data_IF_866982195822
#
_entry.id   IF_866982195822
#
_cell.length_a   1.000
_cell.length_b   1.000
_cell.length_c   1.000
_cell.angle_alpha   90.00
_cell.angle_beta   90.00
_cell.angle_gamma   90.00
#
_symmetry.space_group_name_H-M   'P 1'
#
loop_
_entity.id
_entity.type
_entity.pdbx_description
1 polymer ?
#
# COMPACT_ATOMS: atom_id res chain seq x y z
N UNK A 1 18.03 -83.80 -7.40
CA UNK A 1 18.84 -82.30 -7.91
C UNK A 1 17.71 -81.15 -7.54
N UNK A 2 17.55 -80.39 -6.64
CA UNK A 2 16.62 -79.36 -6.66
C UNK A 2 16.65 -78.71 -6.67
N UNK A 3 14.98 -78.12 -6.53
CA UNK A 3 14.33 -77.19 -7.74
C UNK A 3 14.86 -75.72 -7.15
N UNK A 4 15.24 -74.69 -8.20
CA UNK A 4 15.48 -73.38 -7.55
C UNK A 4 14.64 -72.32 -7.50
N UNK A 5 14.13 -71.92 -6.45
CA UNK A 5 13.12 -71.23 -6.11
C UNK A 5 12.49 -70.07 -7.44
N UNK A 6 11.28 -69.36 -7.54
CA UNK A 6 11.10 -68.52 -8.35
C UNK A 6 11.75 -66.64 -7.62
N UNK A 7 12.20 -66.06 -8.23
CA UNK A 7 12.47 -65.09 -7.79
C UNK A 7 12.74 -64.20 -9.10
N UNK A 8 11.50 -63.34 -9.42
CA UNK A 8 10.86 -62.43 -10.19
C UNK A 8 12.35 -61.40 -10.61
N UNK A 9 12.94 -61.28 -11.69
CA UNK A 9 13.79 -61.18 -12.01
C UNK A 9 13.77 -58.92 -12.46
N UNK A 10 14.61 -58.85 -11.31
CA UNK A 10 14.69 -57.34 -10.98
C UNK A 10 14.73 -56.80 -12.18
N UNK A 11 15.28 -56.95 -13.73
CA UNK A 11 14.94 -56.60 -14.74
C UNK A 11 13.55 -56.63 -15.32
N UNK A 12 12.53 -57.14 -14.90
CA UNK A 12 11.29 -57.52 -15.11
C UNK A 12 10.45 -56.54 -14.23
N UNK A 13 10.77 -56.38 -12.69
CA UNK A 13 10.35 -55.26 -12.10
C UNK A 13 10.46 -54.07 -12.71
N UNK A 14 11.74 -53.75 -12.86
CA UNK A 14 11.75 -52.12 -13.10
C UNK A 14 11.55 -52.20 -14.39
N UNK A 15 11.16 -52.74 -15.81
CA UNK A 15 10.73 -52.33 -16.89
C UNK A 15 8.72 -52.15 -16.67
N UNK A 16 8.64 -52.89 -15.84
CA UNK A 16 7.04 -52.80 -15.46
C UNK A 16 6.52 -51.68 -14.83
N UNK A 17 7.39 -51.42 -13.63
CA UNK A 17 7.52 -49.57 -13.09
C UNK A 17 7.65 -48.69 -14.12
N UNK A 18 8.65 -48.94 -14.60
CA UNK A 18 8.79 -47.89 -16.17
C UNK A 18 7.47 -47.43 -16.99
N UNK A 19 6.99 -49.28 -17.44
CA UNK A 19 5.15 -48.54 -17.89
C UNK A 19 4.47 -48.12 -17.24
N UNK A 20 5.00 -48.12 -15.97
CA UNK A 20 3.61 -47.36 -15.31
C UNK A 20 3.86 -45.88 -15.00
N UNK A 21 4.67 -45.22 -15.56
CA UNK A 21 4.75 -43.86 -15.87
C UNK A 21 4.03 -43.25 -16.46
N UNK A 22 3.49 -42.44 -16.12
CA UNK A 22 2.64 -41.22 -17.23
C UNK A 22 3.54 -40.74 -17.90
N UNK A 23 3.48 -39.92 -19.60
CA UNK A 23 4.85 -40.02 -20.69
C UNK A 23 4.77 -38.78 -19.99
N UNK A 24 6.57 -38.74 -19.36
CA UNK A 24 7.15 -37.29 -19.69
C UNK A 24 7.99 -37.21 -21.20
N UNK A 25 6.83 -36.44 -21.41
CA UNK A 25 7.32 -35.52 -23.22
C UNK A 25 9.04 -34.93 -22.20
N UNK A 26 10.15 -35.44 -23.24
CA UNK A 26 10.93 -34.12 -23.47
C UNK A 26 11.56 -33.53 -22.67
N UNK A 27 13.21 -33.86 -22.69
CA UNK A 27 14.34 -33.19 -21.86
C UNK A 27 14.38 -31.73 -22.74
N UNK A 28 14.90 -31.08 -21.45
CA UNK A 28 15.51 -29.77 -21.72
C UNK A 28 15.73 -29.06 -20.77
N UNK A 29 17.13 -28.81 -20.67
CA UNK A 29 17.93 -28.36 -19.55
C UNK A 29 17.33 -27.00 -18.85
N UNK A 30 17.14 -26.78 -17.86
CA UNK A 30 16.83 -25.73 -17.23
C UNK A 30 17.62 -25.12 -15.84
N UNK A 31 18.51 -24.58 -16.12
CA UNK A 31 19.35 -23.57 -15.51
C UNK A 31 18.41 -23.01 -14.47
N UNK A 32 19.34 -22.74 -12.77
CA UNK A 32 18.29 -22.22 -11.33
C UNK A 32 18.22 -20.94 -12.20
N UNK A 33 16.77 -20.36 -12.29
CA UNK A 33 16.16 -19.28 -11.80
C UNK A 33 15.19 -18.79 -10.93
N UNK A 34 15.14 -17.58 -10.41
CA UNK A 34 14.43 -17.31 -9.12
C UNK A 34 13.41 -17.24 -9.03
N UNK A 35 12.88 -17.60 -7.83
CA UNK A 35 10.68 -17.47 -8.16
C UNK A 35 10.51 -15.90 -8.55
N UNK A 36 9.74 -15.41 -9.13
CA UNK A 36 9.92 -13.99 -9.38
C UNK A 36 8.46 -13.31 -8.39
N UNK A 37 8.81 -12.33 -8.09
CA UNK A 37 7.68 -11.55 -7.27
C UNK A 37 6.35 -11.48 -8.23
N UNK A 38 5.40 -11.55 -7.80
CA UNK A 38 4.17 -11.10 -8.50
C UNK A 38 4.07 -9.73 -8.15
N UNK A 39 4.13 -8.86 -9.19
CA UNK A 39 3.92 -7.74 -9.67
C UNK A 39 2.60 -7.05 -9.90
N UNK A 40 2.22 -5.74 -9.83
CA UNK A 40 1.51 -4.82 -10.26
C UNK A 40 0.66 -5.53 -11.67
N UNK A 41 -0.80 -5.47 -11.74
CA UNK A 41 -0.68 -4.99 -13.48
C UNK A 41 -0.25 -3.61 -13.68
N UNK A 42 0.70 -3.06 -14.33
CA UNK A 42 0.68 -1.98 -14.83
C UNK A 42 0.62 -2.12 -16.60
N UNK A 43 0.33 -1.17 -17.04
CA UNK A 43 -0.36 -0.84 -18.45
C UNK A 43 0.77 -0.50 -19.37
N UNK A 44 1.23 -1.14 -20.89
CA UNK A 44 2.37 -0.55 -21.63
C UNK A 44 1.66 -1.57 -22.55
N UNK A 45 1.73 -0.66 -24.34
CA UNK A 45 2.52 0.57 -24.68
C UNK A 45 1.69 0.27 -25.95
N UNK A 46 1.16 1.84 -26.65
CA UNK A 46 1.52 1.87 -28.53
C UNK A 46 2.07 3.48 -28.25
N UNK A 47 3.01 3.33 -28.31
CA UNK A 47 4.08 4.97 -28.60
C UNK A 47 4.13 4.78 -30.06
N UNK A 48 3.64 6.61 -30.66
CA UNK A 48 3.85 6.87 -32.12
C UNK A 48 3.82 8.23 -31.84
N UNK A 49 4.70 8.86 -31.91
CA UNK A 49 4.98 9.99 -32.30
C UNK A 49 5.97 10.51 -33.24
N UNK A 50 5.86 11.23 -34.12
CA UNK A 50 6.80 12.68 -34.78
C UNK A 50 6.08 14.32 -34.71
N UNK A 51 7.03 14.43 -34.10
CA UNK A 51 6.90 16.84 -34.44
C UNK A 51 8.05 16.49 -35.15
N UNK A 52 8.53 17.73 -36.13
CA UNK A 52 9.12 18.40 -35.36
C UNK A 52 8.34 20.86 -36.26
N UNK A 53 7.41 21.46 -35.76
CA UNK A 53 8.31 22.52 -35.56
C UNK A 53 7.90 23.70 -35.21
N UNK A 54 8.13 24.71 -34.37
CA UNK A 54 8.18 26.14 -34.05
C UNK A 54 7.79 27.35 -35.17
N UNK A 55 6.75 27.71 -34.62
CA UNK A 55 6.84 29.59 -35.04
C UNK A 55 5.90 30.58 -34.43
N UNK A 56 5.53 30.89 -33.40
CA UNK A 56 5.27 32.60 -32.80
C UNK A 56 6.82 33.80 -33.03
N UNK A 57 6.49 34.71 -32.94
CA UNK A 57 5.71 35.93 -33.00
C UNK A 57 5.68 36.49 -34.02
N UNK A 58 4.40 37.58 -34.34
CA UNK A 58 4.24 38.89 -33.46
C UNK A 58 2.81 39.55 -34.20
N UNK A 59 2.81 41.04 -33.74
CA UNK A 59 1.13 41.20 -33.72
C UNK A 59 1.21 42.59 -34.92
N UNK A 60 -0.29 42.40 -36.04
CA UNK A 60 -0.66 43.18 -36.56
C UNK A 60 -1.57 44.10 -36.37
N UNK A 61 -2.04 45.13 -35.83
CA UNK A 61 -2.36 46.25 -35.70
C UNK A 61 -2.94 46.49 -36.86
N UNK A 62 -4.11 47.08 -36.92
CA UNK A 62 -5.40 47.15 -37.76
C UNK A 62 -6.72 46.94 -37.24
N UNK A 63 -7.66 47.45 -37.57
CA UNK A 63 -8.18 49.14 -37.74
C UNK A 63 -10.14 49.19 -37.55
N UNK A 64 -10.47 50.22 -36.68
CA UNK A 64 -11.70 50.53 -36.47
C UNK A 64 -12.20 51.24 -37.84
N UNK A 65 -13.75 50.56 -38.21
CA UNK A 65 -14.28 51.33 -39.11
C UNK A 65 -15.19 51.99 -38.13
N UNK A 66 -14.90 53.35 -38.12
CA UNK A 66 -15.95 54.79 -37.59
C UNK A 66 -17.04 54.76 -38.22
N UNK A 67 -18.29 54.56 -38.13
CA UNK A 67 -19.32 55.22 -38.70
C UNK A 67 -19.76 56.48 -38.06
N UNK A 68 -19.63 57.40 -38.77
CA UNK A 68 -20.27 58.94 -39.04
C UNK A 68 -21.45 58.96 -38.54
N UNK A 69 -22.60 58.30 -38.53
CA UNK A 69 -23.58 58.79 -38.40
C UNK A 69 -24.53 58.72 -37.16
N UNK A 70 -23.59 58.89 -35.68
CA UNK A 70 -24.91 58.36 -34.27
C UNK A 70 -23.76 59.52 -33.45
N UNK A 71 -23.57 60.70 -34.04
CA UNK A 71 -23.75 62.17 -32.93
C UNK A 71 -24.74 62.56 -32.59
N UNK A 72 -25.08 62.50 -31.58
CA UNK A 72 -25.90 62.99 -30.76
C UNK A 72 -27.14 62.42 -30.07
N UNK A 73 -26.38 62.42 -28.76
CA UNK A 73 -27.69 62.05 -27.76
C UNK A 73 -27.38 61.96 -26.08
N UNK A 74 -26.91 62.92 -24.99
CA UNK A 74 -26.53 63.35 -24.17
C UNK A 74 -27.71 62.74 -23.07
N UNK A 75 -27.49 61.70 -22.66
CA UNK A 75 -28.73 61.20 -21.53
C UNK A 75 -27.80 60.84 -20.34
N UNK A 76 -28.08 62.24 -19.51
CA UNK A 76 -27.49 61.88 -17.78
C UNK A 76 -28.32 60.61 -17.30
N UNK A 77 -28.16 59.86 -16.78
CA UNK A 77 -28.54 58.89 -15.93
C UNK A 77 -27.58 58.63 -14.47
N UNK A 78 -27.63 58.83 -13.15
CA UNK A 78 -27.01 58.86 -11.98
C UNK A 78 -26.76 56.90 -11.75
N UNK A 79 -26.28 56.23 -12.10
CA UNK A 79 -26.23 54.58 -11.77
C UNK A 79 -25.75 54.73 -10.08
N UNK A 80 -26.74 53.88 -9.61
CA UNK A 80 -26.30 54.00 -8.03
C UNK A 80 -25.26 52.57 -7.72
N UNK A 81 -24.09 53.18 -7.30
CA UNK A 81 -22.86 52.19 -6.86
C UNK A 81 -22.99 50.94 -6.50
N UNK A 82 -23.15 50.56 -7.28
CA UNK A 82 -23.23 48.71 -6.52
C UNK A 82 -21.90 48.38 -5.65
N UNK A 83 -22.00 48.19 -4.10
CA UNK A 83 -21.02 47.80 -3.41
C UNK A 83 -20.27 46.91 -3.85
N UNK A 84 -19.07 46.91 -4.19
CA UNK A 84 -18.27 45.65 -4.47
C UNK A 84 -18.10 44.62 -3.34
N UNK A 85 -18.15 43.43 -3.43
CA UNK A 85 -18.24 42.27 -2.42
C UNK A 85 -17.09 42.33 -1.78
N UNK A 86 -17.18 42.77 -0.75
CA UNK A 86 -15.99 42.88 0.12
C UNK A 86 -14.98 41.76 -0.02
N UNK A 87 -13.91 41.77 -0.69
CA UNK A 87 -12.94 41.01 -0.59
C UNK A 87 -12.63 40.03 1.01
N UNK A 88 -13.17 38.76 0.77
CA UNK A 88 -13.11 37.56 1.78
C UNK A 88 -11.48 37.24 2.22
N UNK A 89 -11.54 37.67 3.25
CA UNK A 89 -9.80 37.95 3.14
C UNK A 89 -8.84 36.29 2.77
N UNK A 90 -8.38 36.49 2.47
CA UNK A 90 -7.58 35.01 1.65
C UNK A 90 -7.06 34.64 2.89
N UNK A 91 -7.30 33.67 3.55
CA UNK A 91 -6.47 32.97 4.49
C UNK A 91 -5.43 32.64 3.69
N UNK A 92 -4.20 32.71 4.08
CA UNK A 92 -2.83 32.10 3.34
C UNK A 92 -3.23 30.39 2.57
N UNK A 93 -2.83 30.26 1.76
CA UNK A 93 -2.65 28.73 1.74
C UNK A 93 -1.74 27.81 2.26
N UNK A 94 -2.45 26.98 3.48
CA UNK A 94 -1.61 25.85 4.24
C UNK A 94 -0.82 24.98 3.33
N UNK A 95 0.31 25.08 3.52
CA UNK A 95 0.98 24.14 2.19
C UNK A 95 1.06 22.41 3.41
N UNK A 96 0.23 21.33 3.28
CA UNK A 96 -0.16 20.22 4.08
C UNK A 96 1.45 19.82 4.12
N UNK A 97 2.76 19.68 3.85
CA UNK A 97 3.79 19.43 4.01
C UNK A 97 4.11 20.29 4.78
N UNK A 98 3.66 21.50 5.49
CA UNK A 98 4.40 22.18 6.32
C UNK A 98 3.89 22.45 7.70
N UNK A 99 2.69 21.41 8.03
CA UNK A 99 1.02 21.26 9.15
C UNK A 99 1.90 20.88 10.25
N UNK A 100 2.38 21.20 11.36
CA UNK A 100 2.65 20.72 12.23
C UNK A 100 1.63 20.54 13.22
N UNK A 101 0.76 21.18 13.36
CA UNK A 101 -0.59 21.38 14.29
C UNK A 101 -1.57 20.53 13.82
N UNK A 102 -2.16 20.51 14.99
CA UNK A 102 -3.70 19.15 14.18
C UNK A 102 -4.51 20.09 13.70
N UNK A 103 -5.33 21.52 14.49
CA UNK A 103 -6.03 22.21 14.04
C UNK A 103 -6.17 22.61 12.70
N UNK A 104 -4.77 23.02 11.95
CA UNK A 104 -4.38 22.70 10.80
C UNK A 104 -4.67 22.09 9.72
N UNK A 105 -4.00 20.82 10.00
CA UNK A 105 -4.65 19.63 9.17
C UNK A 105 -5.66 18.98 9.23
N UNK A 106 -6.67 19.38 10.14
CA UNK A 106 -8.09 19.09 9.74
C UNK A 106 -8.65 20.41 8.41
N UNK A 107 -8.13 21.51 9.05
CA UNK A 107 -8.73 22.74 7.56
C UNK A 107 -8.03 22.29 6.42
N UNK A 108 -6.82 21.88 6.18
CA UNK A 108 -6.31 20.94 5.38
C UNK A 108 -7.09 20.29 4.30
N UNK A 109 -7.35 18.94 5.39
CA UNK A 109 -8.60 17.91 5.06
C UNK A 109 -9.91 18.81 4.56
N UNK A 110 -10.34 19.51 5.55
CA UNK A 110 -12.15 19.46 4.59
C UNK A 110 -11.82 20.77 3.73
N UNK A 111 -10.87 21.00 3.22
CA UNK A 111 -10.28 21.94 2.51
C UNK A 111 -10.03 21.20 1.06
N UNK A 112 -9.47 20.38 1.10
CA UNK A 112 -9.25 19.36 0.24
C UNK A 112 -10.59 17.98 -0.46
N UNK A 113 -10.54 17.65 0.76
CA UNK A 113 -12.21 17.04 0.29
C UNK A 113 -13.78 18.26 0.07
N UNK A 114 -13.62 19.20 -0.17
CA UNK A 114 -14.10 20.24 -0.47
C UNK A 114 -13.80 20.55 -2.29
N UNK A 115 -12.34 20.25 -2.73
CA UNK A 115 -11.65 20.68 -3.91
C UNK A 115 -11.58 19.30 -4.68
N UNK A 116 -11.16 18.24 -4.25
CA UNK A 116 -11.39 16.99 -4.64
C UNK A 116 -12.33 16.32 -4.53
N UNK A 117 -13.45 15.77 -5.47
CA UNK A 117 -14.14 14.95 -5.24
C UNK A 117 -13.86 13.49 -5.12
N UNK A 118 -12.66 12.78 -5.88
CA UNK A 118 -11.99 12.01 -6.13
C UNK A 118 -11.21 11.45 -4.00
N UNK A 119 -11.27 12.36 -3.77
CA UNK A 119 -10.12 12.18 -2.28
C UNK A 119 -10.72 11.22 -1.52
N UNK A 120 -12.36 11.15 -1.43
CA UNK A 120 -13.21 10.49 -0.53
C UNK A 120 -13.15 9.25 -1.58
N UNK A 121 -13.40 9.25 -2.33
CA UNK A 121 -12.88 7.71 -3.00
C UNK A 121 -11.36 6.42 -2.95
N UNK A 122 -10.78 7.51 -3.02
CA UNK A 122 -9.33 7.33 -2.55
C UNK A 122 -9.09 7.20 -1.46
N UNK A 123 -9.55 7.60 -0.23
CA UNK A 123 -9.19 7.39 1.19
C UNK A 123 -10.40 5.97 1.21
N UNK A 124 -11.15 6.01 0.99
CA UNK A 124 -12.75 4.45 0.74
C UNK A 124 -11.44 3.31 0.13
N UNK A 125 -11.16 3.18 -0.71
CA UNK A 125 -10.39 2.86 -1.66
C UNK A 125 -9.47 1.74 -0.55
N UNK A 126 -8.12 3.01 -0.22
CA UNK A 126 -7.19 2.41 0.75
C UNK A 126 -7.52 1.60 2.11
N UNK A 127 -8.76 1.86 2.63
CA UNK A 127 -9.57 1.61 3.35
C UNK A 127 -9.77 -0.21 3.38
N UNK A 128 -10.46 0.05 2.18
CA UNK A 128 -10.75 -1.40 1.95
C UNK A 128 -9.85 -2.25 1.09
N UNK A 129 -8.68 -1.67 0.60
CA UNK A 129 -7.40 -2.21 0.00
C UNK A 129 -6.46 -2.94 1.68
N UNK A 130 -6.61 -2.50 2.42
CA UNK A 130 -6.14 -2.76 3.81
C UNK A 130 -6.92 -3.74 4.37
N UNK A 131 -8.50 -3.70 4.57
CA UNK A 131 -9.01 -4.75 4.84
C UNK A 131 -9.19 -5.71 4.13
N UNK A 132 -9.23 -5.95 2.79
CA UNK A 132 -8.82 -7.53 2.13
C UNK A 132 -7.35 -7.73 2.29
N UNK A 133 -6.67 -7.01 2.79
CA UNK A 133 -5.26 -8.06 2.79
C UNK A 133 -5.35 -8.40 4.26
N UNK A 134 -5.77 -7.87 5.07
CA UNK A 134 -5.92 -8.35 6.17
C UNK A 134 -7.12 -9.63 6.17
N UNK A 135 -7.82 -9.76 5.68
CA UNK A 135 -8.71 -11.00 5.73
C UNK A 135 -7.96 -12.11 4.67
N UNK A 136 -7.27 -11.42 3.68
CA UNK A 136 -6.37 -12.61 2.54
C UNK A 136 -5.37 -13.28 3.75
N UNK A 137 -4.45 -12.19 4.51
CA UNK A 137 -3.76 -13.01 5.55
C UNK A 137 -3.76 -14.10 6.39
N UNK A 138 -5.74 -13.80 7.12
CA UNK A 138 -5.92 -14.10 7.84
C UNK A 138 -6.11 -15.60 7.41
N UNK A 139 -6.99 -15.31 6.27
CA UNK A 139 -7.54 -16.85 5.27
C UNK A 139 -6.12 -17.88 5.12
N UNK A 140 -5.42 -16.92 4.37
CA UNK A 140 -4.39 -17.48 4.58
C UNK A 140 -3.68 -18.38 5.24
N UNK A 141 -3.26 -17.78 6.75
CA UNK A 141 -3.01 -18.56 8.13
C UNK A 141 -3.98 -19.56 8.36
N UNK A 142 -5.63 -19.07 8.22
CA UNK A 142 -6.30 -20.81 8.69
C UNK A 142 -6.25 -21.66 7.38
N UNK A 143 -6.08 -21.63 6.00
CA UNK A 143 -5.31 -22.27 5.36
C UNK A 143 -3.99 -23.99 5.39
N UNK A 144 -3.27 -22.77 5.66
CA UNK A 144 -2.12 -23.24 6.58
C UNK A 144 -2.29 -24.27 7.64
N UNK A 145 -3.04 -24.10 8.80
CA UNK A 145 -3.46 -24.59 10.24
C UNK A 145 -4.41 -26.10 8.99
N UNK A 146 -5.19 -25.77 8.67
CA UNK A 146 -6.12 -26.73 8.09
C UNK A 146 -5.10 -27.53 7.01
N UNK A 147 -4.37 -27.35 6.30
CA UNK A 147 -3.53 -28.08 5.49
C UNK A 147 -2.83 -29.04 6.39
N UNK A 148 -1.68 -28.32 7.48
CA UNK A 148 -0.99 -28.81 8.61
C UNK A 148 -1.96 -30.45 9.34
N UNK A 149 -3.04 -29.87 9.74
CA UNK A 149 -3.53 -31.19 10.12
C UNK A 149 -4.64 -31.90 9.13
N UNK A 150 -4.22 -31.71 7.66
CA UNK A 150 -5.04 -32.42 6.61
C UNK A 150 -3.34 -33.77 6.71
N UNK A 151 -2.69 -33.08 6.57
CA UNK A 151 -1.59 -33.41 6.39
C UNK A 151 -0.99 -34.47 7.65
N UNK A 152 -1.44 -34.66 8.81
CA UNK A 152 -1.19 -35.41 10.09
C UNK A 152 -1.86 -36.09 10.44
N UNK A 153 -2.98 -36.15 9.89
CA UNK A 153 -3.92 -36.99 9.38
C UNK A 153 -3.76 -38.50 8.57
N UNK A 154 -3.14 -37.75 7.35
CA UNK A 154 -3.00 -38.67 6.20
C UNK A 154 -1.64 -39.01 6.58
N UNK A 155 -0.88 -38.73 7.34
CA UNK A 155 -0.06 -39.22 7.81
C UNK A 155 -0.36 -40.22 8.63
N UNK A 156 -0.43 -39.93 9.72
CA UNK A 156 -1.31 -41.12 10.54
C UNK A 156 -1.55 -42.46 9.99
N UNK A 157 -2.59 -42.34 8.76
CA UNK A 157 -4.01 -43.35 7.82
C UNK A 157 -2.70 -43.89 6.94
N UNK A 158 -1.86 -43.48 6.66
CA UNK A 158 -0.47 -43.97 5.15
C UNK A 158 0.61 -44.70 6.32
N UNK A 159 0.72 -44.64 7.47
CA UNK A 159 1.45 -45.07 8.68
C UNK A 159 0.71 -46.14 9.25
N UNK A 160 -0.83 -46.26 9.71
CA UNK A 160 -1.21 -47.11 9.95
C UNK A 160 -1.84 -48.46 8.96
N UNK A 161 -1.64 -48.13 7.53
CA UNK A 161 -2.14 -49.13 6.35
C UNK A 161 -0.76 -49.96 5.95
N UNK A 162 0.28 -48.59 6.84
CA UNK A 162 1.67 -49.75 6.81
C UNK A 162 2.22 -50.66 7.54
N UNK A 163 1.77 -50.49 9.12
CA UNK A 163 2.27 -50.84 10.29
C UNK A 163 1.80 -52.08 10.18
N UNK A 164 3.40 -52.99 9.91
CA UNK A 164 3.13 -54.31 10.51
C UNK A 164 3.61 -53.95 11.81
N UNK A 165 3.74 -55.34 12.60
CA UNK A 165 3.70 -55.44 13.96
C UNK A 165 5.31 -55.12 13.83
N UNK A 166 5.97 -54.03 14.76
CA UNK A 166 7.09 -53.67 15.00
C UNK A 166 8.47 -53.21 14.25
N UNK A 167 7.54 -53.31 12.90
CA UNK A 167 8.23 -52.21 11.71
C UNK A 167 8.52 -51.12 11.38
N UNK A 168 7.68 -50.19 12.43
CA UNK A 168 7.95 -48.53 12.22
C UNK A 168 7.69 -47.84 13.36
N UNK A 169 7.82 -48.77 14.40
CA UNK A 169 8.00 -48.28 16.24
C UNK A 169 9.29 -46.76 16.13
N UNK A 170 10.08 -47.43 15.19
CA UNK A 170 11.79 -46.52 15.24
C UNK A 170 11.38 -45.14 14.25
N UNK A 171 10.77 -44.72 13.49
CA UNK A 171 10.69 -44.17 12.54
C UNK A 171 10.06 -42.82 12.61
N UNK A 172 11.05 -41.72 12.71
CA UNK A 172 10.59 -40.53 13.48
C UNK A 172 9.10 -39.81 12.68
N UNK A 173 8.22 -39.31 13.15
CA UNK A 173 7.04 -38.55 12.71
C UNK A 173 7.78 -37.62 11.72
N UNK A 174 7.42 -37.45 10.46
CA UNK A 174 7.51 -35.87 9.42
C UNK A 174 6.57 -35.24 9.99
N UNK A 175 5.33 -35.01 10.47
CA UNK A 175 5.05 -33.85 10.83
C UNK A 175 4.97 -33.74 12.17
N UNK A 176 5.79 -32.85 12.82
CA UNK A 176 5.62 -32.59 14.27
C UNK A 176 5.41 -31.55 14.45
N UNK A 177 4.96 -31.30 16.13
CA UNK A 177 4.61 -29.54 15.99
C UNK A 177 5.65 -28.72 15.89
N UNK A 178 6.54 -29.00 16.31
CA UNK A 178 8.25 -28.35 16.25
C UNK A 178 7.95 -27.24 14.54
N UNK A 179 7.68 -28.33 13.60
CA UNK A 179 7.69 -28.14 11.91
C UNK A 179 6.29 -27.33 12.00
N UNK A 180 5.57 -27.94 12.19
CA UNK A 180 4.05 -26.82 12.10
C UNK A 180 4.27 -25.29 12.53
N UNK A 181 5.34 -25.15 13.70
CA UNK A 181 5.03 -23.66 14.20
C UNK A 181 6.24 -22.97 13.45
N UNK A 182 7.33 -23.86 12.83
CA UNK A 182 8.17 -23.23 12.17
C UNK A 182 7.62 -22.61 10.79
N UNK A 183 6.81 -23.52 10.05
CA UNK A 183 6.33 -23.36 9.02
C UNK A 183 4.91 -22.07 9.04
N UNK A 184 5.08 -21.67 9.96
CA UNK A 184 3.56 -20.84 10.91
C UNK A 184 4.43 -19.13 10.98
N UNK A 185 5.55 -19.62 11.28
CA UNK A 185 6.50 -18.43 11.47
C UNK A 185 7.20 -17.89 10.26
N UNK A 186 7.71 -18.72 9.63
CA UNK A 186 7.74 -18.33 8.21
C UNK A 186 6.64 -17.32 7.38
N UNK A 187 5.77 -18.32 7.77
CA UNK A 187 4.56 -17.05 7.18
C UNK A 187 3.97 -15.73 7.82
N UNK A 188 4.13 -15.94 9.01
CA UNK A 188 4.22 -14.50 10.31
C UNK A 188 5.20 -13.91 9.44
N UNK A 189 6.44 -14.23 9.02
CA UNK A 189 7.48 -13.12 8.64
C UNK A 189 7.58 -12.68 7.32
N UNK A 190 6.65 -13.60 6.60
CA UNK A 190 6.08 -13.23 4.88
C UNK A 190 4.77 -11.88 5.35
N UNK A 191 3.56 -12.10 5.94
CA UNK A 191 3.10 -11.01 6.44
C UNK A 191 3.26 -9.72 7.14
N UNK A 192 4.38 -10.05 7.84
CA UNK A 192 4.73 -9.03 8.77
C UNK A 192 5.63 -8.07 7.13
N UNK A 193 6.36 -8.51 6.22
CA UNK A 193 7.29 -8.15 5.23
C UNK A 193 5.95 -7.33 4.26
N UNK A 194 4.69 -7.85 3.99
CA UNK A 194 3.49 -7.61 3.35
C UNK A 194 3.31 -6.36 3.90
N UNK A 195 2.49 -6.67 4.86
CA UNK A 195 2.04 -5.37 6.06
C UNK A 195 2.91 -4.43 5.98
N UNK A 196 4.35 -4.03 6.18
CA UNK A 196 5.13 -3.32 6.30
C UNK A 196 5.23 -2.60 4.52
N UNK A 197 5.48 -3.11 3.41
CA UNK A 197 5.39 -2.94 2.37
C UNK A 197 3.88 -2.42 2.05
N UNK A 198 3.11 -2.64 2.39
CA UNK A 198 1.02 -2.31 2.44
C UNK A 198 1.12 -0.82 2.91
N UNK A 199 1.61 -0.69 4.25
CA UNK A 199 2.02 1.02 4.86
C UNK A 199 3.36 1.32 4.43
N UNK A 200 3.67 1.38 3.94
CA UNK A 200 4.44 2.37 3.08
C UNK A 200 3.48 2.81 1.57
N UNK A 201 3.27 2.03 0.98
CA UNK A 201 2.11 2.25 -0.31
C UNK A 201 1.29 3.19 0.17
N UNK A 202 0.70 3.24 1.51
CA UNK A 202 -0.65 3.48 1.95
C UNK A 202 -0.06 4.96 2.16
N UNK A 203 1.03 4.73 2.87
CA UNK A 203 1.76 6.31 3.63
C UNK A 203 1.96 6.91 2.33
N UNK A 204 2.84 6.42 1.57
CA UNK A 204 3.18 7.72 -0.49
C UNK A 204 2.03 8.16 -0.71
N UNK A 205 0.51 7.09 -0.99
CA UNK A 205 -0.52 7.37 -1.36
C UNK A 205 -1.46 8.46 -0.71
N UNK A 206 -1.09 8.41 0.51
CA UNK A 206 -1.67 9.40 1.56
C UNK A 206 -0.94 11.14 1.44
N UNK A 207 0.73 10.79 1.33
CA UNK A 207 1.36 12.01 1.23
C UNK A 207 0.66 12.52 -0.56
N UNK A 208 0.91 11.71 -1.50
CA UNK A 208 0.16 12.30 -3.20
C UNK A 208 -0.93 12.87 -3.11
N UNK A 209 -2.20 12.56 -2.38
CA UNK A 209 -2.98 12.73 -2.02
C UNK A 209 -3.35 14.09 -1.03
N UNK A 210 -1.77 14.84 -0.52
CA UNK A 210 -1.76 15.90 0.43
C UNK A 210 -1.71 15.87 1.41
N UNK A 211 -2.63 14.67 2.41
CA UNK A 211 -2.65 14.42 3.54
C UNK A 211 -1.44 15.00 4.43
N UNK A 212 -2.15 16.21 5.60
CA UNK A 212 -0.83 16.10 5.85
C UNK A 212 -0.13 15.08 7.15
N UNK A 213 1.00 15.65 8.07
CA UNK A 213 1.81 14.90 8.75
C UNK A 213 2.20 13.48 7.62
N UNK A 214 1.42 13.21 6.39
CA UNK A 214 2.62 12.13 5.92
C UNK A 214 3.52 12.61 4.96
N UNK A 215 3.70 13.98 4.29
CA UNK A 215 4.45 14.35 3.32
C UNK A 215 5.43 15.45 4.58
N UNK A 216 5.68 15.71 5.84
CA UNK A 216 6.24 16.50 6.16
C UNK A 216 7.74 16.94 5.76
N UNK A 217 8.12 18.23 5.57
CA UNK A 217 9.71 18.79 5.29
C UNK A 217 10.54 18.05 6.70
N UNK A 218 11.79 17.19 6.44
CA UNK A 218 12.57 16.74 7.49
C UNK A 218 13.02 17.41 8.19
N UNK A 219 13.47 19.02 8.03
CA UNK A 219 13.75 20.00 8.97
C UNK A 219 13.06 20.66 9.61
N UNK A 220 11.56 20.04 10.15
CA UNK A 220 10.71 20.50 10.57
C UNK A 220 10.67 19.36 12.06
N UNK A 221 11.07 17.79 11.73
CA UNK A 221 11.56 17.09 12.45
C UNK A 221 12.87 17.55 13.69
N UNK A 222 12.78 17.25 15.17
CA UNK A 222 14.11 17.25 15.73
C UNK A 222 14.16 15.98 16.26
N UNK A 223 15.20 15.28 16.00
CA UNK A 223 15.82 14.20 17.09
C UNK A 223 15.51 14.01 18.32
N UNK A 224 14.63 12.72 18.97
CA UNK A 224 14.71 12.65 20.21
C UNK A 224 15.99 12.70 21.47
N UNK A 225 16.97 13.03 20.54
CA UNK A 225 18.36 12.58 21.63
C UNK A 225 19.41 14.05 21.88
N UNK A 226 18.17 14.92 21.27
CA UNK A 226 18.92 16.70 22.09
C UNK A 226 18.60 16.79 23.82
N UNK A 227 19.49 16.33 24.31
CA UNK A 227 18.77 17.10 26.07
C UNK A 227 18.67 18.52 25.97
N UNK A 228 17.41 19.27 26.38
CA UNK A 228 17.17 20.25 25.80
C UNK A 228 17.67 20.90 27.45
N UNK A 229 19.26 21.12 27.53
CA UNK A 229 19.74 22.46 28.41
C UNK A 229 18.79 23.50 28.37
N UNK A 230 18.21 23.86 29.76
CA UNK A 230 17.48 25.09 30.12
C UNK A 230 16.39 25.54 29.34
N UNK A 231 15.45 25.37 29.83
CA UNK A 231 14.33 26.42 30.71
C UNK A 231 13.29 25.93 32.28
N UNK A 232 13.86 26.51 33.14
CA UNK A 232 13.28 25.87 34.38
C UNK A 232 11.24 26.67 34.29
N UNK A 233 10.57 26.23 34.72
CA UNK A 233 8.96 26.53 34.79
C UNK A 233 7.75 25.35 34.85
N UNK A 234 7.53 24.71 35.84
CA UNK A 234 6.32 24.65 36.30
C UNK A 234 5.51 23.38 35.37
N UNK A 235 5.08 22.44 36.56
CA UNK A 235 4.31 21.43 36.06
C UNK A 235 3.31 21.65 35.06
N UNK A 236 2.53 21.67 33.73
CA UNK A 236 1.45 21.01 33.54
C UNK A 236 1.29 20.42 31.80
N UNK A 237 1.44 18.96 32.04
CA UNK A 237 1.42 17.69 31.31
C UNK A 237 0.54 17.89 30.27
N UNK A 238 0.73 19.22 29.06
CA UNK A 238 0.50 19.17 27.56
C UNK A 238 1.45 19.49 26.94
N UNK A 239 1.37 18.81 25.58
CA UNK A 239 2.16 18.62 24.37
C UNK A 239 1.82 19.42 23.70
N UNK A 240 2.63 20.93 24.53
CA UNK A 240 2.60 22.36 23.49
C UNK A 240 3.54 21.64 22.33
N UNK A 241 3.10 22.33 21.07
CA UNK A 241 4.46 21.91 19.98
C UNK A 241 4.97 23.56 20.83
N UNK A 242 5.87 23.25 20.50
CA UNK A 242 7.57 24.14 21.55
C UNK A 242 6.87 25.74 19.49
N UNK A 243 7.16 26.48 20.62
CA UNK A 243 6.96 27.83 19.67
C UNK A 243 7.79 28.26 18.43
N UNK A 244 8.29 26.72 18.09
CA UNK A 244 8.96 27.56 17.17
C UNK A 244 8.93 25.99 15.64
N UNK A 245 7.95 25.51 16.28
CA UNK A 245 7.07 24.63 14.75
C UNK A 245 7.92 23.37 14.96
N UNK A 246 8.62 22.81 15.58
CA UNK A 246 9.42 21.71 15.26
C UNK A 246 8.84 20.51 16.01
N UNK A 247 8.64 19.27 15.89
CA UNK A 247 7.61 18.80 16.34
C UNK A 247 8.99 16.95 16.40
N UNK A 248 8.76 15.94 17.30
CA UNK A 248 9.49 15.14 17.55
C UNK A 248 8.78 14.00 16.57
N UNK A 249 9.53 12.87 16.60
CA UNK A 249 9.20 11.68 16.10
C UNK A 249 7.82 11.20 16.60
N UNK A 250 7.80 10.47 17.86
CA UNK A 250 6.85 10.50 18.65
C UNK A 250 5.95 11.18 18.13
N UNK A 251 5.73 12.59 18.58
CA UNK A 251 4.36 13.01 18.21
C UNK A 251 4.05 13.29 17.07
N UNK A 252 5.01 13.16 15.57
CA UNK A 252 4.63 12.65 14.62
C UNK A 252 3.75 11.50 14.13
N UNK A 253 3.74 10.32 14.91
CA UNK A 253 3.55 9.18 14.46
C UNK A 253 1.84 9.48 15.43
N UNK A 254 1.69 9.81 16.45
CA UNK A 254 0.38 10.48 16.97
C UNK A 254 -0.31 11.19 16.30
N UNK A 255 -0.07 11.97 15.74
CA UNK A 255 -1.00 12.98 14.75
C UNK A 255 -1.25 12.10 13.57
N UNK A 256 -0.07 11.47 12.80
CA UNK A 256 -0.37 10.50 11.68
C UNK A 256 -1.49 9.21 12.25
N UNK A 257 -1.50 9.06 13.27
CA UNK A 257 -2.80 8.35 13.98
C UNK A 257 -3.60 8.75 13.97
N UNK A 258 -3.83 9.74 14.44
CA UNK A 258 -5.03 10.58 14.96
C UNK A 258 -5.57 11.11 13.47
N UNK A 259 -4.92 11.01 12.73
CA UNK A 259 -5.19 11.49 11.47
C UNK A 259 -5.74 10.20 10.57
N UNK A 260 -5.33 9.32 10.89
CA UNK A 260 -5.55 7.91 10.20
C UNK A 260 -7.08 7.70 10.75
N UNK A 261 -7.29 7.56 12.11
CA UNK A 261 -8.41 7.43 12.69
C UNK A 261 -10.20 8.54 12.19
N UNK A 262 -9.08 9.72 12.33
CA UNK A 262 -10.37 10.24 12.01
C UNK A 262 -10.53 10.57 10.09
N UNK A 263 -10.02 9.94 9.44
CA UNK A 263 -10.42 9.52 8.03
C UNK A 263 -11.28 8.36 7.68
N UNK A 264 -10.92 7.35 8.68
CA UNK A 264 -11.61 6.57 8.77
C UNK A 264 -12.98 6.72 9.42
N UNK A 265 -13.45 7.39 10.42
CA UNK A 265 -14.67 8.21 11.29
C UNK A 265 -16.17 8.43 9.72
N UNK A 266 -14.63 9.59 8.86
CA UNK A 266 -15.64 10.12 7.62
C UNK A 266 -15.45 9.40 6.36
N UNK A 267 -14.94 8.06 6.03
CA UNK A 267 -14.97 7.94 5.17
C UNK A 267 -14.84 6.43 5.05
N UNK A 268 -14.91 5.71 6.37
CA UNK A 268 -14.62 4.50 6.23
C UNK A 268 -16.53 3.77 5.88
N UNK A 269 -17.57 4.23 5.94
CA UNK A 269 -18.66 3.34 5.54
C UNK A 269 -18.93 3.50 4.05
#
# INVERSE_FOLDING_TARGET
MAENNGVPDLAEILRTLANLAPPQNGAQQIQPQPYEINALPNKDHNLHNPLPTVRTPEPTVQSRPHDPRLVGRSSHAPSPSRPLPQSRSSTPSIDASTVTEWKHGLRCINKLSAQDPAFAMSIQKLIKDQERNVRDWDNGRQRLIEEQKSKRENEKTQRAAVSLPGLLDNTPLLRTPDREKEELDQYYMKVHRASRQMEESHSAELKRLGVPFFGLKQYLLRSDDTPSASSNGDGNGKPSVDTNGNITPTQLRNLQRKMLNHLVELYGD
#
